data_IF_150093955631
#
_entry.id   IF_150093955631
#
_cell.length_a   1.000
_cell.length_b   1.000
_cell.length_c   1.000
_cell.angle_alpha   90.00
_cell.angle_beta   90.00
_cell.angle_gamma   90.00
#
_symmetry.space_group_name_H-M   'P 1'
#
loop_
_entity.id
_entity.type
_entity.pdbx_description
1 polymer ?
#
# COMPACT_ATOMS: atom_id res chain seq x y z
N UNK A 1 -6.82 -4.96 -7.00
CA UNK A 1 -7.75 -6.43 -6.23
C UNK A 1 -8.73 -5.90 -4.83
N UNK A 2 -10.09 -6.09 -5.26
CA UNK A 2 -11.00 -5.88 -4.07
C UNK A 2 -10.74 -6.75 -2.79
N UNK A 3 -10.61 -6.45 -1.74
CA UNK A 3 -10.53 -7.18 -0.24
C UNK A 3 -11.66 -7.11 0.57
N UNK A 4 -12.39 -8.22 0.90
CA UNK A 4 -13.69 -8.01 1.79
C UNK A 4 -13.58 -9.47 2.92
N UNK A 5 -14.03 -9.27 3.65
CA UNK A 5 -14.43 -10.17 4.63
C UNK A 5 -13.06 -11.35 5.61
N UNK A 6 -12.93 -12.54 5.01
CA UNK A 6 -11.60 -13.48 5.32
C UNK A 6 -10.44 -12.58 4.79
N UNK A 7 -10.24 -12.43 3.36
CA UNK A 7 -8.95 -11.55 2.66
C UNK A 7 -9.01 -10.20 2.92
N UNK A 8 -9.54 -9.58 3.46
CA UNK A 8 -9.45 -8.14 4.51
C UNK A 8 -8.61 -8.41 5.69
N UNK A 9 -9.50 -9.09 6.35
CA UNK A 9 -8.70 -9.82 7.78
C UNK A 9 -7.16 -10.49 7.47
N UNK A 10 -7.02 -11.13 6.31
CA UNK A 10 -5.36 -11.51 6.34
C UNK A 10 -4.63 -10.10 5.60
N UNK A 11 -5.36 -9.56 5.32
CA UNK A 11 -4.43 -8.26 4.61
C UNK A 11 -4.17 -7.22 5.47
N UNK A 12 -4.52 -7.02 6.91
CA UNK A 12 -4.84 -6.48 8.24
C UNK A 12 -4.04 -7.02 9.10
N UNK A 13 -3.58 -8.52 9.23
CA UNK A 13 -2.82 -9.39 9.64
C UNK A 13 -1.63 -8.63 9.51
N UNK A 14 -1.06 -8.87 7.85
CA UNK A 14 -0.03 -8.86 7.14
C UNK A 14 0.66 -7.40 7.40
N UNK A 15 -0.66 -6.85 7.55
CA UNK A 15 0.32 -4.95 7.77
C UNK A 15 0.50 -5.04 9.25
N UNK A 16 -0.31 -4.95 10.09
CA UNK A 16 -0.07 -5.35 11.47
C UNK A 16 1.40 -5.72 11.48
N UNK A 17 1.41 -6.93 11.02
CA UNK A 17 2.87 -7.57 11.20
C UNK A 17 4.25 -6.67 10.30
N UNK A 18 4.14 -6.47 9.18
CA UNK A 18 4.94 -5.47 9.01
C UNK A 18 5.60 -4.44 9.56
N UNK A 19 4.59 -3.72 9.99
CA UNK A 19 4.49 -2.43 11.42
C UNK A 19 5.72 -2.85 12.57
N UNK A 20 5.08 -4.10 13.21
CA UNK A 20 5.82 -4.51 14.16
C UNK A 20 7.42 -4.99 13.62
N UNK A 21 7.39 -5.12 12.37
CA UNK A 21 9.27 -5.54 11.92
C UNK A 21 9.42 -4.72 11.75
N UNK A 22 8.98 -3.40 11.38
CA UNK A 22 9.54 -2.26 10.90
C UNK A 22 10.16 -1.44 11.93
N UNK A 23 9.32 -1.79 13.33
CA UNK A 23 9.80 -1.00 14.72
C UNK A 23 11.25 -2.21 15.23
N UNK A 24 11.56 -3.15 14.75
CA UNK A 24 12.48 -4.24 15.20
C UNK A 24 13.82 -4.20 14.10
N UNK A 25 13.38 -4.35 12.85
CA UNK A 25 14.40 -4.60 11.50
C UNK A 25 13.77 -3.41 10.42
N UNK A 26 13.62 -2.66 10.47
CA UNK A 26 13.02 -1.48 9.53
C UNK A 26 13.92 -1.23 8.36
N UNK A 27 12.76 -1.49 6.90
CA UNK A 27 13.07 -1.60 5.83
C UNK A 27 13.49 0.08 5.10
N UNK A 28 12.60 0.76 6.12
CA UNK A 28 12.65 2.20 5.76
C UNK A 28 12.83 3.16 6.81
N UNK A 29 14.48 2.87 7.62
CA UNK A 29 14.61 3.34 8.99
C UNK A 29 14.81 4.78 8.39
N UNK A 30 14.94 5.93 7.86
CA UNK A 30 14.86 7.04 7.61
C UNK A 30 13.70 7.70 7.76
N UNK A 31 13.07 6.94 7.80
CA UNK A 31 11.17 6.80 7.38
C UNK A 31 10.70 6.79 8.74
N UNK A 32 11.29 6.57 10.03
CA UNK A 32 10.92 5.73 11.63
C UNK A 32 10.02 6.76 12.22
N UNK A 33 9.78 8.24 11.57
CA UNK A 33 9.17 9.37 12.32
C UNK A 33 7.73 9.07 11.66
N UNK A 34 7.41 8.64 11.15
CA UNK A 34 6.15 8.53 10.15
C UNK A 34 5.23 6.99 10.75
N UNK A 35 5.92 6.25 11.14
CA UNK A 35 5.62 4.90 11.69
C UNK A 35 4.32 5.07 12.71
N UNK A 36 4.20 6.05 13.37
CA UNK A 36 2.72 6.55 13.80
C UNK A 36 1.26 6.59 13.28
N UNK A 37 1.58 7.36 12.32
CA UNK A 37 1.04 7.20 11.10
C UNK A 37 0.42 6.27 10.32
N UNK A 38 1.39 5.58 10.05
CA UNK A 38 0.82 4.03 9.80
C UNK A 38 0.16 3.21 10.33
N UNK A 39 0.60 3.43 11.83
CA UNK A 39 -0.37 2.37 12.60
C UNK A 39 -2.17 3.38 12.90
N UNK A 40 -2.05 4.69 12.66
CA UNK A 40 -3.49 5.11 12.46
C UNK A 40 -4.06 5.05 11.37
N UNK A 41 -3.24 4.55 10.03
CA UNK A 41 -4.01 4.12 8.93
C UNK A 41 -4.36 2.56 8.77
N UNK A 42 -3.65 1.83 9.73
CA UNK A 42 -4.06 0.49 9.96
C UNK A 42 -5.49 0.57 10.97
N UNK A 43 -5.77 1.33 11.39
CA UNK A 43 -6.61 1.43 12.49
C UNK A 43 -8.26 2.23 11.33
N UNK A 44 -7.76 2.86 10.63
CA UNK A 44 -8.71 3.36 9.54
C UNK A 44 -9.43 2.23 8.42
N UNK A 45 -8.33 1.65 8.33
CA UNK A 45 -8.22 0.23 7.48
C UNK A 45 -9.22 -0.86 8.10
N UNK A 46 -8.85 -1.30 9.47
CA UNK A 46 -9.80 -1.51 9.94
C UNK A 46 -11.57 -1.34 9.96
N UNK A 47 -11.48 -0.05 9.79
CA UNK A 47 -13.26 0.55 9.81
C UNK A 47 -13.56 0.44 8.48
N UNK A 48 -12.76 0.50 7.45
CA UNK A 48 -13.00 0.69 6.51
C UNK A 48 -14.10 -0.76 6.00
N UNK A 49 -15.28 -0.63 4.92
CA UNK A 49 -15.70 -2.19 4.69
C UNK A 49 -14.90 -2.53 3.56
N UNK A 50 -14.27 -1.90 2.70
CA UNK A 50 -13.77 -2.22 1.70
C UNK A 50 -12.00 -1.87 1.65
N UNK A 51 -10.97 -3.05 1.16
CA UNK A 51 -9.75 -2.33 0.94
C UNK A 51 -9.64 -2.72 -0.61
N UNK A 52 -8.94 -2.36 -1.17
CA UNK A 52 -8.51 -2.00 -2.57
C UNK A 52 -7.20 -2.00 -2.52
N UNK A 53 -6.07 -3.17 -2.69
CA UNK A 53 -4.77 -3.01 -3.14
C UNK A 53 -5.02 -2.74 -5.05
N UNK A 54 -4.26 -1.53 -5.30
CA UNK A 54 -3.55 -1.47 -6.82
C UNK A 54 -2.18 -2.01 -7.30
N UNK A 55 -2.22 -3.04 -7.61
CA UNK A 55 -0.88 -3.86 -7.97
C UNK A 55 -0.68 -3.38 -9.36
N UNK A 56 0.54 -3.76 -9.36
CA UNK A 56 1.32 -3.05 -10.76
C UNK A 56 2.27 -4.42 -11.08
N UNK A 57 1.81 -5.05 -11.94
CA UNK A 57 2.29 -6.17 -12.72
C UNK A 57 3.38 -6.24 -13.06
N UNK A 58 3.67 -5.07 -13.40
CA UNK A 58 4.86 -5.12 -14.61
C UNK A 58 6.20 -3.61 -13.11
N UNK A 59 5.86 -4.01 -11.84
CA UNK A 59 6.69 -3.56 -11.22
C UNK A 59 7.75 -4.03 -10.71
N UNK A 60 8.99 -3.46 -10.39
CA UNK A 60 10.22 -3.58 -9.54
C UNK A 60 10.31 -4.06 -8.31
N UNK A 61 11.03 -4.89 -7.98
CA UNK A 61 11.13 -5.15 -6.14
C UNK A 61 11.76 -3.94 -6.35
N UNK A 62 10.87 -3.35 -5.14
CA UNK A 62 11.47 -2.06 -3.85
C UNK A 62 13.37 -2.20 -3.45
N UNK A 63 13.29 -3.75 -3.52
CA UNK A 63 14.28 -3.79 -2.23
C UNK A 63 15.65 -3.90 -3.34
N UNK A 64 15.12 -4.15 -4.76
CA UNK A 64 16.16 -4.51 -5.49
C UNK A 64 17.09 -2.93 -6.05
N UNK A 65 18.14 -2.99 -6.29
CA UNK A 65 18.85 -1.94 -7.01
C UNK A 65 18.23 -1.78 -8.42
N UNK A 66 17.93 -0.81 -9.24
CA UNK A 66 17.75 -0.49 -10.17
C UNK A 66 18.45 0.52 -11.01
N UNK A 67 18.75 0.00 -12.53
CA UNK A 67 19.38 1.13 -13.61
C UNK A 67 18.14 2.31 -13.51
N UNK A 68 18.86 3.11 -14.43
CA UNK A 68 18.36 4.33 -14.64
C UNK A 68 16.69 4.00 -15.53
N UNK A 69 17.33 3.06 -16.64
CA UNK A 69 16.04 2.96 -17.67
C UNK A 69 15.04 2.36 -16.76
N UNK A 70 15.03 1.40 -15.38
CA UNK A 70 14.46 0.78 -14.96
C UNK A 70 13.48 1.92 -13.87
N UNK A 71 14.29 2.76 -13.43
CA UNK A 71 13.86 3.94 -12.66
C UNK A 71 12.99 4.67 -13.54
N UNK A 72 13.04 5.39 -14.75
CA UNK A 72 12.54 5.73 -15.62
C UNK A 72 11.37 5.22 -15.51
N UNK A 73 11.00 3.72 -16.09
CA UNK A 73 9.69 2.88 -16.45
C UNK A 73 8.92 2.73 -14.79
N UNK A 74 9.57 2.92 -13.49
CA UNK A 74 8.89 2.72 -12.10
C UNK A 74 8.51 4.22 -12.44
N UNK A 75 8.97 5.39 -12.57
CA UNK A 75 8.24 6.29 -12.59
C UNK A 75 7.38 6.72 -13.11
N UNK A 76 7.36 6.53 -14.63
CA UNK A 76 6.16 6.35 -15.25
C UNK A 76 4.74 5.52 -14.96
N UNK A 77 4.95 4.49 -14.75
CA UNK A 77 3.80 3.49 -14.16
C UNK A 77 3.28 4.00 -12.86
N UNK A 78 4.11 4.76 -12.25
CA UNK A 78 3.58 5.14 -11.05
C UNK A 78 2.72 6.56 -11.00
N UNK A 79 3.00 7.22 -11.90
CA UNK A 79 2.07 8.50 -12.73
C UNK A 79 1.01 7.89 -13.44
N UNK A 80 1.13 6.55 -13.83
CA UNK A 80 -0.05 6.46 -14.87
C UNK A 80 -1.16 5.39 -13.97
N UNK A 81 -0.82 4.76 -12.66
CA UNK A 81 -1.68 4.37 -11.99
C UNK A 81 -2.07 5.44 -10.52
N UNK A 82 -0.81 6.56 -9.84
CA UNK A 82 -1.63 7.50 -9.80
C UNK A 82 -2.74 8.13 -10.49
N UNK A 83 -2.94 8.47 -11.67
CA UNK A 83 -3.78 9.02 -12.53
C UNK A 83 -5.40 8.26 -12.54
N UNK A 84 -4.96 6.86 -12.29
CA UNK A 84 -6.49 5.90 -12.20
C UNK A 84 -6.86 5.86 -10.64
N UNK A 85 -5.82 5.85 -9.89
CA UNK A 85 -6.06 5.66 -8.20
C UNK A 85 -7.11 7.43 -8.43
N UNK A 86 -6.86 8.21 -8.88
CA UNK A 86 -7.62 9.55 -8.53
C UNK A 86 -8.66 9.45 -9.26
N UNK A 87 -8.79 8.92 -10.68
CA UNK A 87 -10.43 8.40 -10.93
C UNK A 87 -11.04 7.86 -10.15
N UNK A 88 -10.66 6.75 -9.66
CA UNK A 88 -11.00 5.91 -8.87
C UNK A 88 -11.57 6.99 -7.68
N UNK A 89 -11.00 7.41 -6.95
CA UNK A 89 -11.28 8.44 -5.83
C UNK A 89 -12.32 9.23 -6.32
N UNK A 90 -12.32 10.27 -7.34
CA UNK A 90 -13.45 11.00 -7.50
C UNK A 90 -14.80 10.18 -8.19
N UNK A 91 -14.80 9.10 -8.52
CA UNK A 91 -15.98 8.61 -9.32
C UNK A 91 -16.82 7.71 -7.21
N UNK A 92 -15.87 7.54 -6.72
CA UNK A 92 -16.35 7.05 -5.12
C UNK A 92 -17.11 7.97 -4.59
N UNK A 93 -16.36 9.44 -4.78
CA UNK A 93 -17.35 11.04 -4.22
C UNK A 93 -18.78 10.77 -5.00
N UNK A 94 -18.56 10.77 -6.15
CA UNK A 94 -19.89 10.61 -7.41
C UNK A 94 -20.77 9.79 -6.59
N UNK A 95 -20.26 8.42 -6.15
CA UNK A 95 -21.45 7.93 -5.51
C UNK A 95 -22.07 7.73 -4.07
N UNK A 96 -21.65 8.94 -3.59
CA UNK A 96 -21.43 9.43 -2.05
C UNK A 96 -20.58 8.69 -0.89
N UNK A 97 -19.62 8.07 -1.82
CA UNK A 97 -18.26 6.92 -1.04
C UNK A 97 -17.62 7.99 -0.69
N UNK A 98 -16.81 7.76 0.60
CA UNK A 98 -15.27 7.66 1.00
C UNK A 98 -14.37 7.34 0.91
N UNK A 99 -13.72 7.90 0.15
CA UNK A 99 -12.10 7.00 0.11
C UNK A 99 -11.03 7.93 0.45
N UNK A 100 -9.85 7.10 1.25
CA UNK A 100 -8.11 7.29 1.16
C UNK A 100 -7.60 6.44 0.62
N UNK A 101 -6.84 7.60 -0.10
CA UNK A 101 -5.18 6.89 -0.89
C UNK A 101 -4.51 6.78 0.42
N UNK A 102 -3.32 5.29 0.44
CA UNK A 102 -2.46 4.82 1.18
C UNK A 102 -1.55 4.36 0.88
N UNK A 103 -0.49 5.01 0.91
CA UNK A 103 0.63 5.11 0.70
C UNK A 103 1.60 4.34 2.00
N UNK A 104 0.92 3.80 3.60
CA UNK A 104 1.98 3.89 4.35
C UNK A 104 1.99 1.97 4.33
N UNK A 105 1.06 1.45 3.49
CA UNK A 105 1.58 -0.21 3.12
C UNK A 105 3.19 -0.32 2.39
N UNK A 106 3.57 0.33 2.32
CA UNK A 106 5.76 0.12 2.30
C UNK A 106 6.20 0.00 3.37
N UNK A 107 5.59 0.34 4.57
CA UNK A 107 5.74 -0.34 5.86
C UNK A 107 6.38 -1.68 6.10
N UNK A 108 5.33 -2.49 5.58
CA UNK A 108 4.47 -3.90 5.27
C UNK A 108 4.58 -4.37 3.74
N UNK A 109 5.83 -3.49 3.09
CA UNK A 109 6.11 -4.30 1.88
C UNK A 109 6.24 -5.72 1.70
N UNK A 110 6.76 -6.18 2.72
CA UNK A 110 7.52 -8.12 2.57
C UNK A 110 6.50 -8.66 3.00
N UNK A 111 5.57 -7.95 3.46
CA UNK A 111 4.57 -9.20 4.42
C UNK A 111 3.25 -9.01 3.54
N UNK A 112 3.17 -7.47 2.60
CA UNK A 112 1.58 -7.71 1.88
C UNK A 112 2.39 -7.98 0.36
N UNK A 113 3.49 -8.29 0.38
CA UNK A 113 3.67 -9.05 -1.19
C UNK A 113 3.73 -10.35 -1.01
N UNK A 114 3.74 -10.76 0.01
CA UNK A 114 4.03 -12.26 0.40
C UNK A 114 2.50 -12.95 0.84
N UNK A 115 1.61 -11.68 1.03
CA UNK A 115 0.43 -12.61 1.40
C UNK A 115 -0.11 -12.39 -0.18
N UNK A 116 -0.04 -11.18 -0.92
CA UNK A 116 -0.78 -11.23 -2.32
C UNK A 116 -0.17 -12.34 -3.31
N UNK A 117 1.10 -12.91 -3.55
CA UNK A 117 1.83 -14.42 -3.99
C UNK A 117 1.13 -15.72 -3.28
#
# INVERSE_FOLDING_TARGET
MVTTGKAKEEALAAMEQGLHREAQQPLLPESAQYIAGAWNTLAIMRQAPVIIFVVNPLGLDLLTPQNAENRVFEICNAQSIGAAVENMSLAAVENGLGSLWICDIYFAYRELCAWLC
#
